data_IF_929658725112
#
_entry.id   IF_929658725112
#
_cell.length_a   1.000
_cell.length_b   1.000
_cell.length_c   1.000
_cell.angle_alpha   90.00
_cell.angle_beta   90.00
_cell.angle_gamma   90.00
#
_symmetry.space_group_name_H-M   'P 1'
#
loop_
_entity.id
_entity.type
_entity.pdbx_description
1 polymer ?
#
# COMPACT_ATOMS: atom_id res chain seq x y z
N UNK A 1 17.14 0.16 1.67
CA UNK A 1 16.27 0.88 1.98
C UNK A 1 15.23 -0.07 1.61
N UNK A 2 13.85 -0.28 2.53
CA UNK A 2 12.66 -1.01 1.95
C UNK A 2 12.36 -0.31 0.78
N UNK A 3 12.10 -1.21 -0.39
CA UNK A 3 11.04 -0.38 -1.32
C UNK A 3 9.67 -0.71 -1.56
N UNK A 4 8.77 -0.20 -1.77
CA UNK A 4 7.37 -0.73 -1.77
C UNK A 4 7.37 -0.78 -3.16
N UNK A 5 6.23 -2.05 -4.01
CA UNK A 5 6.26 -2.41 -5.28
C UNK A 5 4.65 -1.70 -5.52
N UNK A 6 4.74 -0.86 -6.28
CA UNK A 6 3.41 0.13 -7.12
C UNK A 6 3.05 -0.48 -8.37
N UNK A 7 2.25 -0.33 -9.07
CA UNK A 7 1.81 0.00 -10.38
C UNK A 7 0.82 1.11 -10.59
N UNK A 8 1.38 1.68 -11.41
CA UNK A 8 0.58 3.12 -11.53
C UNK A 8 0.77 3.34 -13.17
N UNK A 9 -0.44 3.68 -13.55
CA UNK A 9 -0.91 4.15 -15.29
C UNK A 9 -0.41 5.57 -15.39
N UNK A 10 0.82 6.13 -15.63
CA UNK A 10 1.25 6.88 -16.59
C UNK A 10 1.31 7.31 -18.08
N UNK A 11 1.51 8.55 -19.16
CA UNK A 11 2.14 8.64 -20.27
C UNK A 11 2.61 7.68 -20.53
N UNK A 12 2.95 6.81 -21.76
CA UNK A 12 3.92 6.03 -22.43
C UNK A 12 5.23 7.36 -22.88
N UNK A 13 4.72 8.47 -23.19
CA UNK A 13 6.04 9.70 -23.53
C UNK A 13 6.54 9.91 -22.69
N UNK A 14 5.86 9.60 -21.53
CA UNK A 14 6.96 10.25 -20.09
C UNK A 14 7.39 8.93 -19.22
N UNK A 15 6.99 7.63 -19.84
CA UNK A 15 7.70 6.69 -19.63
C UNK A 15 8.66 6.68 -20.33
N UNK A 16 8.69 6.76 -21.62
CA UNK A 16 10.22 6.97 -22.72
C UNK A 16 11.23 7.57 -21.84
N UNK A 17 10.71 9.16 -21.37
CA UNK A 17 11.33 10.12 -21.01
C UNK A 17 12.30 9.57 -19.96
N UNK A 18 11.22 8.99 -18.87
CA UNK A 18 12.35 8.82 -17.68
C UNK A 18 13.14 7.47 -18.20
N UNK A 19 12.79 6.78 -19.09
CA UNK A 19 13.83 6.07 -19.35
C UNK A 19 14.99 6.29 -20.58
N UNK A 20 15.07 7.26 -20.83
CA UNK A 20 16.21 8.34 -21.42
C UNK A 20 16.59 9.26 -20.37
N UNK A 21 16.41 9.52 -18.75
CA UNK A 21 16.61 10.35 -18.00
C UNK A 21 17.76 8.97 -17.43
N UNK A 22 17.04 7.96 -17.02
CA UNK A 22 18.06 6.98 -16.12
C UNK A 22 18.99 6.59 -16.64
N UNK A 23 18.95 6.07 -17.93
CA UNK A 23 20.04 5.57 -19.04
C UNK A 23 21.32 6.80 -18.86
N UNK A 24 20.79 7.60 -19.55
CA UNK A 24 21.72 8.64 -19.22
C UNK A 24 22.67 9.15 -17.68
N UNK A 25 21.73 8.81 -16.38
CA UNK A 25 22.23 9.03 -15.42
C UNK A 25 22.62 7.67 -15.13
N UNK A 26 22.66 6.68 -15.40
CA UNK A 26 23.17 5.05 -15.23
C UNK A 26 22.46 4.59 -13.70
N UNK A 27 20.66 5.08 -13.88
CA UNK A 27 20.18 4.71 -12.75
C UNK A 27 19.09 4.38 -13.38
N UNK A 28 18.44 3.38 -12.05
CA UNK A 28 17.01 2.85 -12.89
C UNK A 28 16.05 3.71 -13.20
N UNK A 29 14.78 3.22 -13.61
CA UNK A 29 13.44 4.28 -13.89
C UNK A 29 12.90 4.42 -12.72
N UNK A 30 12.71 3.68 -11.43
CA UNK A 30 11.95 3.98 -10.13
C UNK A 30 12.74 4.82 -9.44
N UNK A 31 14.60 5.16 -9.73
CA UNK A 31 15.11 5.99 -9.13
C UNK A 31 14.80 7.41 -9.40
N UNK A 32 14.67 7.33 -11.22
CA UNK A 32 14.20 8.75 -11.64
C UNK A 32 12.73 9.13 -11.18
N UNK A 33 11.92 8.36 -10.87
CA UNK A 33 10.63 8.48 -10.76
C UNK A 33 10.34 9.16 -8.97
N UNK A 34 11.25 8.67 -8.34
CA UNK A 34 11.51 8.96 -6.33
C UNK A 34 11.98 10.59 -6.85
N UNK A 35 13.41 10.86 -7.79
CA UNK A 35 13.73 12.23 -7.33
C UNK A 35 12.73 12.98 -7.92
N UNK A 36 11.74 12.61 -8.75
CA UNK A 36 10.89 13.24 -9.13
C UNK A 36 9.69 13.73 -8.21
N UNK A 37 9.26 12.92 -7.59
CA UNK A 37 8.27 12.93 -6.25
C UNK A 37 9.24 13.65 -5.53
N UNK A 38 9.89 13.07 -4.77
CA UNK A 38 10.79 14.81 -3.53
C UNK A 38 10.92 16.16 -3.92
N UNK A 39 11.66 16.30 -5.30
CA UNK A 39 11.56 17.65 -5.71
C UNK A 39 10.56 18.38 -6.05
N UNK A 40 9.26 17.23 -5.84
CA UNK A 40 7.64 18.19 -6.62
C UNK A 40 7.33 18.65 -4.99
N UNK A 41 7.68 17.36 -4.13
CA UNK A 41 7.26 17.85 -2.43
C UNK A 41 7.92 19.10 -2.02
N UNK A 42 8.67 19.23 -2.18
CA UNK A 42 9.77 20.09 -1.78
C UNK A 42 10.16 21.71 -2.41
N UNK A 43 9.57 21.04 -3.42
CA UNK A 43 8.82 22.54 -4.32
C UNK A 43 7.24 23.09 -3.95
N UNK A 44 6.46 21.57 -3.57
CA UNK A 44 4.76 22.17 -3.11
C UNK A 44 4.95 22.93 -1.60
N UNK A 45 6.29 22.35 -0.83
CA UNK A 45 6.35 23.12 0.68
C UNK A 45 7.38 23.30 1.57
N UNK A 46 7.43 24.47 1.42
CA UNK A 46 9.23 24.77 2.07
C UNK A 46 8.75 24.57 3.77
N UNK A 47 8.85 23.38 4.00
CA UNK A 47 9.00 22.75 5.37
C UNK A 47 8.48 21.69 5.75
N UNK A 48 8.03 20.59 4.64
CA UNK A 48 7.45 19.33 5.29
C UNK A 48 8.67 18.78 4.28
N UNK A 49 9.32 18.20 4.77
CA UNK A 49 10.50 17.32 3.50
C UNK A 49 9.60 15.74 3.87
N UNK A 50 9.46 15.13 2.69
CA UNK A 50 9.06 13.95 3.16
C UNK A 50 9.76 12.64 3.74
N UNK A 51 10.28 12.48 5.00
CA UNK A 51 10.97 11.77 5.41
C UNK A 51 10.04 10.12 5.50
N UNK A 52 11.08 9.41 4.43
CA UNK A 52 10.34 8.21 4.78
C UNK A 52 10.29 7.70 6.77
N UNK A 53 9.10 7.18 7.34
CA UNK A 53 9.12 7.12 9.04
C UNK A 53 10.38 6.00 9.03
N UNK A 54 11.62 6.64 9.26
CA UNK A 54 12.32 6.10 9.90
C UNK A 54 11.51 5.35 11.02
N UNK A 55 11.76 3.57 11.31
CA UNK A 55 10.91 3.25 12.04
C UNK A 55 12.04 3.44 13.80
N UNK A 56 11.59 4.23 14.71
CA UNK A 56 12.59 4.20 15.48
C UNK A 56 12.10 2.74 16.31
N UNK A 57 13.33 2.49 16.42
CA UNK A 57 13.40 0.90 16.93
C UNK A 57 13.03 0.72 18.23
N UNK A 58 12.33 2.12 19.23
CA UNK A 58 12.08 2.22 20.32
C UNK A 58 11.31 3.81 20.22
N UNK A 59 10.35 3.45 19.39
CA UNK A 59 9.32 4.72 19.52
C UNK A 59 8.94 5.11 20.90
N UNK A 60 9.60 5.82 22.09
CA UNK A 60 9.50 5.87 23.68
C UNK A 60 7.60 6.17 23.61
N UNK A 61 7.11 5.55 24.00
CA UNK A 61 5.86 5.39 24.43
C UNK A 61 4.84 4.73 23.58
N UNK A 62 3.70 4.19 24.33
CA UNK A 62 2.29 4.30 23.42
C UNK A 62 2.01 5.33 22.72
N UNK A 63 1.73 5.41 21.72
CA UNK A 63 0.56 6.45 20.78
C UNK A 63 -0.33 6.48 21.37
N UNK A 64 -1.36 7.37 21.14
CA UNK A 64 -2.27 8.44 21.78
C UNK A 64 -3.06 7.04 21.71
N UNK A 65 -3.60 6.89 20.56
CA UNK A 65 -4.81 5.70 20.50
C UNK A 65 -4.35 4.32 21.54
N UNK A 66 -3.52 3.77 21.93
CA UNK A 66 -3.03 2.64 22.30
C UNK A 66 -2.85 3.18 23.55
N UNK A 67 -2.38 4.44 24.17
CA UNK A 67 -2.69 4.76 25.50
C UNK A 67 -3.97 4.62 26.11
N UNK A 68 -5.16 5.21 25.20
CA UNK A 68 -6.19 5.33 25.62
C UNK A 68 -6.60 3.80 25.58
N UNK A 69 -6.46 3.47 24.96
CA UNK A 69 -6.73 1.82 24.97
C UNK A 69 -6.58 1.33 26.48
N UNK A 70 -5.34 1.00 26.59
CA UNK A 70 -4.52 1.19 28.07
C UNK A 70 -5.35 1.58 29.05
N UNK A 71 -5.94 2.86 29.56
CA UNK A 71 -6.51 3.70 30.21
C UNK A 71 -8.37 3.13 30.48
N UNK A 72 -8.72 2.71 29.06
CA UNK A 72 -9.68 1.93 29.11
C UNK A 72 -9.65 0.52 30.27
N UNK A 73 -8.62 0.15 29.41
CA UNK A 73 -8.54 -1.76 30.19
C UNK A 73 -8.25 -1.84 31.25
N UNK A 74 -7.54 -0.76 31.95
CA UNK A 74 -6.80 -0.41 33.19
C UNK A 74 -8.00 -0.19 34.51
N UNK A 75 -9.25 -0.05 33.53
CA UNK A 75 -10.39 0.04 34.69
C UNK A 75 -11.48 -1.18 34.53
N UNK A 76 -10.87 -1.91 34.32
CA UNK A 76 -11.86 -3.27 33.67
C UNK A 76 -11.14 -4.42 35.16
N UNK A 77 -12.05 -5.40 35.68
CA UNK A 77 -10.87 -6.36 36.35
C UNK A 77 -9.81 -7.21 35.22
N UNK A 78 -8.84 -7.87 35.33
CA UNK A 78 -8.23 -9.01 34.43
C UNK A 78 -8.55 -9.72 33.87
N UNK A 79 -9.92 -10.41 33.93
CA UNK A 79 -10.79 -11.29 33.58
C UNK A 79 -11.70 -10.60 32.47
N UNK A 80 -12.15 -9.32 32.59
CA UNK A 80 -13.18 -8.69 31.87
C UNK A 80 -12.29 -7.85 30.60
N UNK A 81 -10.78 -7.58 31.16
CA UNK A 81 -9.87 -6.84 29.97
C UNK A 81 -9.71 -8.22 29.07
N UNK A 82 -9.40 -9.43 29.12
CA UNK A 82 -9.27 -10.56 28.15
C UNK A 82 -10.81 -11.25 27.60
N UNK A 83 -12.04 -10.67 27.94
CA UNK A 83 -13.12 -10.94 27.15
C UNK A 83 -13.27 -9.62 26.47
N UNK A 84 -12.83 -8.67 27.04
CA UNK A 84 -13.00 -7.43 26.02
C UNK A 84 -11.85 -7.60 24.39
N UNK A 85 -10.57 -7.75 25.37
CA UNK A 85 -9.82 -8.41 23.97
C UNK A 85 -9.95 -9.55 22.84
N UNK A 86 -11.03 -10.64 23.38
CA UNK A 86 -11.45 -11.73 22.52
C UNK A 86 -12.48 -10.78 21.68
N UNK A 87 -13.19 -10.35 22.18
CA UNK A 87 -14.82 -9.68 21.38
C UNK A 87 -14.09 -8.67 20.43
N UNK A 88 -13.01 -7.74 21.15
CA UNK A 88 -12.11 -6.82 19.36
C UNK A 88 -11.53 -7.85 18.46
N UNK A 89 -10.95 -8.83 19.11
CA UNK A 89 -10.11 -9.52 17.76
C UNK A 89 -11.52 -10.62 17.31
N UNK A 90 -12.79 -10.70 17.67
CA UNK A 90 -14.02 -11.27 16.98
C UNK A 90 -14.65 -10.30 15.90
N UNK A 91 -14.69 -8.69 16.19
CA UNK A 91 -15.05 -7.75 15.60
C UNK A 91 -14.44 -7.93 14.64
N UNK A 92 -12.84 -8.02 14.87
CA UNK A 92 -12.44 -7.64 13.35
C UNK A 92 -12.00 -8.64 12.79
N UNK A 93 -12.50 -10.06 12.77
CA UNK A 93 -12.10 -11.12 11.87
C UNK A 93 -13.46 -10.63 10.46
N UNK A 94 -12.98 -10.32 9.52
CA UNK A 94 -13.50 -10.30 8.01
C UNK A 94 -14.64 -11.20 8.21
N UNK A 95 -15.96 -10.50 8.39
CA UNK A 95 -16.92 -11.63 8.25
C UNK A 95 -17.04 -12.24 6.63
N UNK A 96 -17.06 -13.95 6.50
CA UNK A 96 -17.00 -14.26 4.92
C UNK A 96 -17.60 -12.90 3.86
N UNK A 97 -16.52 -13.09 3.50
CA UNK A 97 -17.10 -12.01 1.82
C UNK A 97 -18.73 -12.62 0.97
N UNK A 98 -19.42 -12.12 1.26
CA UNK A 98 -20.64 -11.62 0.64
C UNK A 98 -21.61 -10.35 0.70
N UNK A 99 -21.12 -9.81 0.60
CA UNK A 99 -21.73 -7.98 0.87
C UNK A 99 -21.06 -6.90 -0.21
N UNK A 100 -20.02 -7.46 -1.30
CA UNK A 100 -19.59 -6.14 -2.04
C UNK A 100 -19.50 -7.01 -3.30
N UNK A 101 -20.89 -6.45 -3.80
CA UNK A 101 -21.17 -6.70 -5.32
C UNK A 101 -19.89 -6.33 -6.28
N UNK A 102 -20.04 -7.47 -6.99
CA UNK A 102 -19.17 -7.77 -8.66
C UNK A 102 -17.62 -8.00 -8.00
N UNK A 103 -17.25 -9.30 -7.86
CA UNK A 103 -16.17 -9.90 -7.91
C UNK A 103 -15.57 -9.69 -9.44
N UNK A 104 -14.41 -8.55 -9.39
CA UNK A 104 -13.28 -8.31 -10.69
C UNK A 104 -12.77 -10.11 -10.02
N UNK A 105 -12.90 -11.24 -11.06
CA UNK A 105 -12.03 -12.32 -11.29
C UNK A 105 -10.83 -11.61 -11.84
N UNK A 106 -9.90 -11.72 -11.39
CA UNK A 106 -8.84 -11.25 -11.72
C UNK A 106 -8.13 -12.66 -12.40
N UNK A 107 -8.36 -12.79 -13.39
CA UNK A 107 -7.41 -14.13 -14.49
C UNK A 107 -5.95 -13.55 -14.76
N UNK A 108 -5.13 -14.91 -14.23
CA UNK A 108 -4.27 -14.47 -14.63
C UNK A 108 -3.63 -15.11 -15.68
N UNK A 109 -2.53 -14.97 -16.73
CA UNK A 109 -2.11 -15.65 -17.97
C UNK A 109 -0.48 -16.18 -17.56
N UNK A 110 -0.04 -17.13 -17.83
CA UNK A 110 1.51 -17.18 -17.80
C UNK A 110 2.27 -16.89 -19.03
N UNK A 111 1.51 -17.12 -20.29
CA UNK A 111 1.68 -16.46 -21.52
C UNK A 111 1.09 -15.50 -22.16
N UNK A 112 1.23 -14.82 -23.37
CA UNK A 112 0.60 -13.62 -23.95
C UNK A 112 -0.73 -14.37 -24.65
N UNK A 113 -0.54 -15.63 -24.99
CA UNK A 113 -0.79 -16.23 -25.90
C UNK A 113 -2.09 -16.92 -25.49
N UNK A 114 -2.15 -17.35 -24.12
CA UNK A 114 -3.05 -17.71 -23.39
C UNK A 114 -4.28 -16.82 -23.61
N UNK A 115 -3.56 -15.46 -23.13
CA UNK A 115 -4.64 -14.34 -22.82
C UNK A 115 -5.42 -14.16 -24.34
N UNK A 116 -4.36 -14.17 -25.23
CA UNK A 116 -5.71 -14.27 -26.72
C UNK A 116 -6.23 -15.34 -27.09
N UNK A 117 -6.25 -16.57 -27.13
CA UNK A 117 -7.11 -17.94 -26.67
C UNK A 117 -8.46 -17.49 -25.99
N UNK A 118 -8.06 -16.50 -24.78
CA UNK A 118 -9.28 -16.55 -23.37
C UNK A 118 -10.18 -15.40 -24.39
N UNK A 119 -9.39 -14.24 -24.71
CA UNK A 119 -10.19 -12.97 -25.52
C UNK A 119 -10.58 -13.53 -26.63
N UNK A 120 -10.19 -14.62 -27.68
CA UNK A 120 -11.31 -14.87 -28.79
C UNK A 120 -12.67 -15.13 -28.26
N UNK A 121 -12.44 -16.51 -27.04
CA UNK A 121 -13.44 -17.07 -26.51
C UNK A 121 -14.67 -16.15 -25.68
N UNK A 122 -14.30 -15.44 -25.28
CA UNK A 122 -15.06 -14.03 -24.57
C UNK A 122 -15.70 -13.46 -25.68
N UNK A 123 -15.65 -12.91 -26.88
CA UNK A 123 -15.82 -12.11 -27.95
C UNK A 123 -16.93 -13.20 -28.73
N UNK A 124 -16.64 -14.54 -28.93
CA UNK A 124 -17.45 -15.23 -29.62
C UNK A 124 -18.70 -15.93 -28.58
N UNK A 125 -18.90 -15.17 -27.63
CA UNK A 125 -20.19 -15.47 -26.48
C UNK A 125 -20.70 -14.43 -26.97
#
# INVERSE_FOLDING_TARGET
>A
MPASRISITIPAALVAQADTAARRRNRSRSWIIAEAVRRYVEAAAPGEAVREPTPLPYAAGLGAQRLAQLRADLRLTPEDRVREAERTLQAGRPHGSSAYGSTTRLIGFERYEDYLDYKRREDAR
#
